data_IF_161492367273
#
_entry.id   IF_161492367273
#
_cell.length_a   1.000
_cell.length_b   1.000
_cell.length_c   1.000
_cell.angle_alpha   90.00
_cell.angle_beta   90.00
_cell.angle_gamma   90.00
#
_symmetry.space_group_name_H-M   'P 1'
#
loop_
_entity.id
_entity.type
_entity.pdbx_description
1 polymer ?
#
# COMPACT_ATOMS: atom_id res chain seq x y z
N UNK A 1 -6.09 5.38 20.89
CA UNK A 1 -5.30 4.17 21.28
C UNK A 1 -5.01 3.67 19.92
N UNK A 2 -3.83 4.46 19.17
CA UNK A 2 -3.51 3.56 17.89
C UNK A 2 -2.54 3.76 17.93
N UNK A 3 -1.69 1.80 18.17
CA UNK A 3 -0.38 1.12 18.20
C UNK A 3 0.15 1.79 16.58
N UNK A 4 1.40 2.42 16.97
CA UNK A 4 2.24 3.42 15.81
C UNK A 4 2.39 2.29 14.75
N UNK A 5 1.55 2.28 13.73
CA UNK A 5 1.32 2.01 12.10
C UNK A 5 2.70 1.27 11.69
N UNK A 6 4.23 0.20 12.40
CA UNK A 6 4.43 -0.24 11.50
C UNK A 6 4.17 -1.48 10.71
N UNK A 7 3.12 -1.85 11.30
CA UNK A 7 2.45 -3.25 10.97
C UNK A 7 1.54 -2.70 9.01
N UNK A 8 1.53 -0.96 9.27
CA UNK A 8 0.61 -0.49 7.86
C UNK A 8 1.37 -0.62 7.18
N UNK A 9 2.88 -0.13 7.25
CA UNK A 9 3.74 0.04 5.81
C UNK A 9 4.22 -1.80 5.81
N UNK A 10 4.24 -2.68 6.08
CA UNK A 10 4.62 -3.88 5.97
C UNK A 10 3.17 -4.81 5.12
N UNK A 11 1.98 -3.74 5.46
CA UNK A 11 0.71 -4.20 4.89
C UNK A 11 0.59 -3.68 3.26
N UNK A 12 1.10 -2.32 3.12
CA UNK A 12 1.17 -1.78 1.65
C UNK A 12 1.86 -3.18 1.08
N UNK A 13 2.86 -3.84 1.22
CA UNK A 13 3.81 -4.78 0.96
C UNK A 13 3.34 -5.87 0.49
N UNK A 14 2.39 -6.07 1.24
CA UNK A 14 1.25 -7.97 1.71
C UNK A 14 0.22 -8.12 1.53
N UNK A 15 -0.16 -7.01 1.26
CA UNK A 15 -1.97 -6.75 1.29
C UNK A 15 -2.05 -6.39 -0.67
N UNK A 16 -2.61 -7.41 -1.48
CA UNK A 16 -3.01 -7.91 -2.85
C UNK A 16 -4.36 -6.56 -2.64
N UNK A 17 -5.17 -5.62 -3.78
CA UNK A 17 -5.74 -4.80 -3.89
C UNK A 17 -7.05 -5.74 -3.64
N UNK A 18 -8.19 -5.87 -3.55
CA UNK A 18 -9.56 -7.00 -3.31
C UNK A 18 -10.09 -7.08 -4.65
N UNK A 19 -10.49 -5.56 -5.31
CA UNK A 19 -11.18 -5.28 -6.18
C UNK A 19 -10.85 -4.17 -7.35
N UNK A 20 -11.49 -4.28 -8.42
CA UNK A 20 -11.12 -2.90 -9.44
C UNK A 20 -10.32 -3.26 -10.07
N UNK A 21 -9.87 -2.48 -10.92
CA UNK A 21 -8.78 -3.18 -12.15
C UNK A 21 -7.38 -3.44 -12.36
N UNK A 22 -7.35 -2.99 -10.92
CA UNK A 22 -5.62 -3.48 -10.49
C UNK A 22 -6.00 -4.81 -9.48
N UNK A 23 -7.06 -5.30 -9.09
CA UNK A 23 -7.11 -6.88 -8.28
C UNK A 23 -5.85 -7.73 -8.29
N UNK A 24 -5.57 -8.23 -7.35
CA UNK A 24 -4.26 -9.38 -7.42
C UNK A 24 -3.03 -8.35 -7.08
N UNK A 25 -2.99 -7.32 -7.31
CA UNK A 25 -1.69 -5.94 -7.22
C UNK A 25 -1.79 -5.79 -6.09
N UNK A 26 -0.10 -6.00 -5.57
CA UNK A 26 -0.16 -5.28 -4.14
C UNK A 26 0.03 -3.52 -3.88
N UNK A 27 -0.59 -3.32 -2.91
CA UNK A 27 -1.19 -2.09 -2.82
C UNK A 27 0.16 -1.13 -3.45
N UNK A 28 1.49 -1.67 -2.78
CA UNK A 28 2.52 -0.96 -3.08
C UNK A 28 3.29 -0.75 -4.26
N UNK A 29 2.72 -1.64 -5.17
CA UNK A 29 2.49 -2.18 -6.44
C UNK A 29 1.69 -1.28 -7.32
N UNK A 30 0.65 -0.48 -6.76
CA UNK A 30 -0.37 -0.19 -7.44
C UNK A 30 0.39 1.64 -8.54
N UNK A 31 0.05 1.53 -9.38
CA UNK A 31 0.29 2.94 -9.98
C UNK A 31 -0.18 4.30 -9.12
N UNK A 32 0.77 5.18 -9.37
CA UNK A 32 0.74 6.16 -8.72
C UNK A 32 -0.94 7.14 -9.80
N UNK A 33 -1.37 6.99 -10.70
CA UNK A 33 -2.27 7.86 -11.41
C UNK A 33 -3.26 7.12 -10.80
N UNK A 34 -3.87 5.76 -10.49
CA UNK A 34 -4.54 4.89 -9.70
C UNK A 34 -4.88 5.67 -8.17
N UNK A 35 -4.01 5.66 -7.57
CA UNK A 35 -3.53 6.12 -6.15
C UNK A 35 -4.17 7.72 -6.24
N UNK A 36 -4.17 8.72 -7.00
CA UNK A 36 -4.22 9.95 -7.55
C UNK A 36 -5.58 10.05 -8.18
N UNK A 37 -6.49 9.21 -8.55
CA UNK A 37 -8.00 9.17 -8.95
C UNK A 37 -8.06 8.74 -7.47
N UNK A 38 -8.06 8.11 -6.84
CA UNK A 38 -8.66 7.62 -5.35
C UNK A 38 -8.62 9.23 -4.79
N UNK A 39 -7.34 9.70 -4.57
CA UNK A 39 -7.39 10.99 -3.94
C UNK A 39 -8.61 12.16 -4.19
N UNK A 40 -8.76 11.84 -5.65
CA UNK A 40 -9.93 12.97 -6.29
C UNK A 40 -11.57 12.24 -5.63
N UNK A 41 -11.68 10.65 -5.82
CA UNK A 41 -12.53 10.09 -6.17
C UNK A 41 -13.42 10.40 -4.14
N UNK A 42 -12.00 9.49 -3.86
CA UNK A 42 -12.63 9.49 -2.40
C UNK A 42 -11.82 7.91 -1.73
N UNK A 43 -11.28 7.80 -0.84
CA UNK A 43 -10.41 6.94 -0.64
C UNK A 43 -11.58 5.63 0.64
N UNK A 44 -11.46 4.09 -0.48
CA UNK A 44 -12.96 3.28 0.29
C UNK A 44 -12.79 3.56 2.17
N UNK A 45 -13.92 3.40 2.61
CA UNK A 45 -13.73 3.47 4.30
C UNK A 45 -12.92 2.17 5.04
N UNK A 46 -12.72 2.58 5.96
CA UNK A 46 -11.90 1.46 6.90
C UNK A 46 -10.37 1.14 6.48
N UNK A 47 -9.71 0.04 6.43
CA UNK A 47 -8.65 -0.57 6.22
C UNK A 47 -7.98 0.02 4.91
N UNK A 48 -8.65 -0.66 3.89
CA UNK A 48 -8.04 -0.59 2.75
C UNK A 48 -8.07 1.13 2.52
N UNK A 49 -8.73 1.94 2.17
CA UNK A 49 -8.76 3.39 2.03
C UNK A 49 -7.77 4.15 3.27
N UNK A 50 -7.25 3.73 4.69
CA UNK A 50 -6.06 3.91 5.26
C UNK A 50 -4.78 3.91 4.42
N UNK A 51 -4.78 2.29 4.02
CA UNK A 51 -3.57 1.87 3.12
C UNK A 51 -3.32 2.35 1.95
N UNK A 52 -4.33 2.83 1.40
CA UNK A 52 -4.50 3.59 0.05
C UNK A 52 -3.75 5.10 0.22
N UNK A 53 -4.80 5.66 0.88
CA UNK A 53 -4.40 6.86 1.32
C UNK A 53 -2.64 6.82 1.68
N UNK A 54 -2.32 6.09 2.74
CA UNK A 54 -0.38 6.24 3.19
C UNK A 54 0.40 5.99 1.69
N UNK A 55 0.00 4.85 1.19
CA UNK A 55 0.16 4.77 -0.27
C UNK A 55 0.44 5.85 -1.22
N UNK A 56 -0.76 6.84 -1.71
CA UNK A 56 -0.47 7.84 -2.49
C UNK A 56 0.14 8.97 -1.55
N UNK A 57 0.32 8.97 0.11
CA UNK A 57 1.25 10.31 0.66
C UNK A 57 2.78 9.87 0.29
N UNK A 58 3.09 8.29 0.34
CA UNK A 58 4.23 8.03 0.22
C UNK A 58 4.92 7.74 -1.53
N UNK A 59 4.09 7.56 -2.43
CA UNK A 59 4.02 7.66 -4.03
C UNK A 59 4.52 9.26 -3.99
N UNK A 60 3.55 9.99 -3.42
CA UNK A 60 3.58 11.80 -4.00
C UNK A 60 4.78 12.55 -3.41
N UNK A 61 5.51 12.07 -2.42
CA UNK A 61 6.61 12.67 -1.23
C UNK A 61 8.02 11.42 -2.41
N UNK A 62 7.54 10.84 -3.46
CA UNK A 62 8.97 10.15 -3.82
C UNK A 62 9.65 9.56 -2.71
N UNK A 63 8.84 8.43 -1.39
CA UNK A 63 9.57 7.58 -0.94
C UNK A 63 9.22 6.14 -1.15
N UNK A 64 9.00 5.79 -2.08
CA UNK A 64 8.35 4.40 -2.44
C UNK A 64 10.00 3.63 -2.30
N UNK A 65 10.91 3.47 -2.51
CA UNK A 65 12.16 3.33 -2.05
C UNK A 65 12.23 2.54 -0.56
N UNK A 66 11.62 3.45 0.46
CA UNK A 66 11.22 3.07 1.61
C UNK A 66 10.79 1.50 1.71
N UNK A 67 10.25 1.39 1.00
CA UNK A 67 9.66 -0.12 1.17
C UNK A 67 10.11 -1.30 0.41
N UNK A 68 11.49 -1.12 0.03
CA UNK A 68 12.18 -1.98 -0.87
C UNK A 68 12.54 -2.76 0.23
N UNK A 69 13.37 -2.88 1.32
CA UNK A 69 13.48 -3.20 1.98
C UNK A 69 12.73 -4.54 2.96
N UNK A 70 11.48 -3.63 3.16
CA UNK A 70 10.19 -4.49 3.72
C UNK A 70 9.90 -5.72 2.40
N UNK A 71 9.28 -5.13 1.12
CA UNK A 71 9.91 -6.50 0.22
C UNK A 71 10.38 -7.49 0.34
N UNK A 72 12.07 -7.02 0.55
CA UNK A 72 12.61 -8.55 0.35
C UNK A 72 12.03 -9.22 1.59
N UNK A 73 11.74 -8.79 3.02
CA UNK A 73 11.61 -9.16 4.00
C UNK A 73 10.22 -9.88 3.87
N UNK A 74 9.23 -9.53 3.35
CA UNK A 74 7.78 -10.21 2.95
C UNK A 74 8.08 -11.59 2.08
N UNK A 75 9.13 -11.36 1.10
CA UNK A 75 9.03 -12.17 0.16
C UNK A 75 10.06 -12.90 0.53
N UNK A 76 11.02 -12.70 1.53
CA UNK A 76 11.89 -14.10 2.22
C UNK A 76 10.59 -15.17 3.51
N UNK A 77 9.77 -14.76 4.13
CA UNK A 77 8.92 -15.73 4.46
C UNK A 77 7.76 -16.08 3.55
N UNK A 78 7.54 -15.83 1.67
CA UNK A 78 6.94 -17.31 1.05
C UNK A 78 7.82 -17.81 0.64
N UNK A 79 9.13 -17.89 0.84
CA UNK A 79 9.99 -19.18 0.35
C UNK A 79 10.41 -20.53 1.54
N UNK A 80 9.42 -20.11 2.20
CA UNK A 80 9.67 -21.58 3.75
C UNK A 80 8.47 -22.24 3.83
#
# INVERSE_FOLDING_TARGET
MTDFDADALMRLVTTPMPYGKHKGTLIADLPGNYLSWFAREGFPPGELGRLLALMHEIDHNALGELLRPLRAQAGATRGR
#
